data_IF_562248810509
#
_entry.id   IF_562248810509
#
_cell.length_a   1.000
_cell.length_b   1.000
_cell.length_c   1.000
_cell.angle_alpha   90.00
_cell.angle_beta   90.00
_cell.angle_gamma   90.00
#
_symmetry.space_group_name_H-M   'P 1'
#
loop_
_entity.id
_entity.type
_entity.pdbx_description
1 polymer ?
#
# COMPACT_ATOMS: atom_id res chain seq x y z
N UNK A 1 -5.14 -7.78 5.77
CA UNK A 1 -5.75 -7.04 4.59
C UNK A 1 -6.73 -6.66 4.33
N UNK A 2 -7.22 -5.94 3.52
CA UNK A 2 -9.12 -5.55 3.23
C UNK A 2 -9.36 -6.65 2.38
N UNK A 3 -10.75 -6.81 3.10
CA UNK A 3 -11.66 -8.53 2.40
C UNK A 3 -11.80 -7.65 0.69
N UNK A 4 -11.86 -9.00 -0.34
CA UNK A 4 -12.27 -8.86 -1.52
C UNK A 4 -14.25 -8.30 -1.85
N UNK A 5 -14.15 -7.47 -2.36
CA UNK A 5 -15.61 -7.15 -2.79
C UNK A 5 -16.31 -6.29 -1.89
N UNK A 6 -15.54 -5.63 -0.78
CA UNK A 6 -16.11 -4.72 -0.06
C UNK A 6 -15.44 -3.22 -0.36
N UNK A 7 -16.14 -2.65 0.06
CA UNK A 7 -15.58 -1.02 0.16
C UNK A 7 -15.54 -0.75 1.67
N UNK A 8 -14.34 0.09 1.78
CA UNK A 8 -14.07 0.57 3.13
C UNK A 8 -13.80 2.04 3.06
N UNK A 9 -15.07 2.49 3.32
CA UNK A 9 -15.43 4.01 3.52
C UNK A 9 -15.49 4.92 1.98
N UNK A 10 -13.94 5.34 1.64
CA UNK A 10 -13.84 5.90 0.50
C UNK A 10 -14.25 5.25 -0.33
N UNK A 11 -14.85 6.00 -1.46
CA UNK A 11 -16.04 5.34 -2.99
C UNK A 11 -14.96 4.30 -3.66
N UNK A 12 -13.89 4.63 -4.71
CA UNK A 12 -12.43 3.59 -4.88
C UNK A 12 -11.72 2.78 -3.71
N UNK A 13 -12.14 3.04 -3.01
CA UNK A 13 -11.20 1.58 -1.46
C UNK A 13 -12.01 0.37 -1.35
N UNK A 14 -11.70 -0.52 -2.76
CA UNK A 14 -12.18 -1.52 -3.07
C UNK A 14 -11.29 -2.32 -3.96
N UNK A 15 -11.22 -3.83 -3.63
CA UNK A 15 -10.88 -4.84 -3.97
C UNK A 15 -11.46 -5.43 -5.43
N UNK A 16 -11.33 -5.42 -6.56
CA UNK A 16 -12.44 -6.02 -7.22
C UNK A 16 -11.26 -6.35 -8.74
N UNK A 17 -11.68 -7.79 -9.03
CA UNK A 17 -11.43 -8.48 -10.09
C UNK A 17 -10.10 -8.62 -10.22
N UNK A 18 -9.34 -9.20 -9.15
CA UNK A 18 -7.93 -9.35 -8.40
C UNK A 18 -6.95 -8.25 -8.36
N UNK A 19 -7.32 -6.84 -9.09
CA UNK A 19 -6.56 -5.69 -8.51
C UNK A 19 -6.61 -5.22 -7.57
N UNK A 20 -5.77 -4.23 -7.03
CA UNK A 20 -6.34 -3.03 -6.07
C UNK A 20 -5.70 -3.31 -4.30
N UNK A 21 -5.03 -4.41 -4.38
CA UNK A 21 -4.76 -4.97 -3.06
C UNK A 21 -3.39 -4.07 -3.10
N UNK A 22 -3.19 -4.60 -1.36
CA UNK A 22 -2.21 -3.31 -1.01
C UNK A 22 -0.41 -4.28 -1.38
N UNK A 23 -0.47 -5.47 -1.17
CA UNK A 23 0.60 -5.87 -1.72
C UNK A 23 1.25 -5.73 -3.20
N UNK A 24 0.12 -5.78 -3.90
CA UNK A 24 0.44 -5.77 -5.52
C UNK A 24 1.04 -4.16 -4.99
N UNK A 25 0.48 -3.39 -5.24
CA UNK A 25 1.35 -2.06 -5.07
C UNK A 25 2.77 -1.85 -4.43
N UNK A 26 2.30 -2.41 -3.26
CA UNK A 26 3.71 -2.36 -2.62
C UNK A 26 4.99 -3.05 -3.05
N UNK A 27 4.58 -3.88 -4.25
CA UNK A 27 5.67 -4.39 -4.99
C UNK A 27 5.87 -4.14 -6.34
N UNK A 28 5.08 -2.99 -6.65
CA UNK A 28 5.23 -2.00 -7.69
C UNK A 28 6.08 -1.58 -7.36
N UNK A 29 5.82 -0.82 -6.34
CA UNK A 29 6.58 0.87 -5.68
C UNK A 29 8.29 0.27 -5.26
N UNK A 30 8.25 -1.01 -4.43
CA UNK A 30 9.58 -1.56 -4.19
C UNK A 30 10.53 -2.25 -5.95
N UNK A 31 9.76 -2.30 -6.68
CA UNK A 31 10.33 -3.21 -8.04
C UNK A 31 11.24 -1.54 -9.07
N UNK A 32 10.28 -0.24 -8.32
CA UNK A 32 10.85 1.01 -8.87
C UNK A 32 11.28 2.04 -8.46
N UNK A 33 11.95 1.15 -7.04
CA UNK A 33 12.94 2.09 -6.00
C UNK A 33 12.45 2.83 -5.46
N UNK A 34 11.49 2.63 -5.00
CA UNK A 34 10.74 3.27 -3.70
C UNK A 34 10.89 2.87 -2.46
N UNK A 35 11.62 4.05 -1.60
CA UNK A 35 11.31 3.14 -0.08
C UNK A 35 9.44 3.03 0.41
N UNK A 36 9.08 1.99 1.11
CA UNK A 36 7.96 1.54 0.80
C UNK A 36 8.08 1.11 2.80
N UNK A 37 7.75 2.06 3.53
CA UNK A 37 6.74 2.15 5.01
C UNK A 37 6.15 0.70 5.68
N UNK A 38 6.83 -0.14 6.28
CA UNK A 38 5.87 -1.24 6.47
C UNK A 38 4.90 -1.16 7.54
N UNK A 39 4.78 0.00 8.22
CA UNK A 39 3.83 0.26 8.98
C UNK A 39 3.52 1.87 8.44
N UNK A 40 2.13 2.15 9.19
CA UNK A 40 1.78 4.16 9.08
C UNK A 40 2.96 4.48 10.27
N UNK A 41 3.03 3.88 11.44
CA UNK A 41 3.78 4.42 12.32
C UNK A 41 5.13 4.67 12.28
N UNK A 42 5.82 3.91 11.67
CA UNK A 42 6.97 3.79 10.86
C UNK A 42 7.45 4.96 9.61
N UNK A 43 6.55 5.82 9.17
CA UNK A 43 6.34 6.50 8.17
C UNK A 43 7.79 7.48 8.28
N UNK A 44 7.49 8.14 9.71
CA UNK A 44 8.93 9.16 9.48
C UNK A 44 9.93 8.43 9.95
N UNK A 45 10.82 7.15 10.23
CA UNK A 45 12.26 6.76 10.02
C UNK A 45 12.23 6.52 8.79
N UNK A 46 11.21 5.76 8.25
CA UNK A 46 11.48 5.17 6.83
C UNK A 46 11.84 6.48 5.56
N UNK A 47 11.38 7.85 6.40
CA UNK A 47 11.83 9.05 5.38
C UNK A 47 13.06 9.38 5.90
N UNK A 48 13.44 9.52 7.55
CA UNK A 48 14.48 9.82 7.72
C UNK A 48 16.03 8.55 6.84
N UNK A 49 15.51 7.37 7.01
CA UNK A 49 16.20 6.59 6.21
C UNK A 49 16.61 6.34 4.64
N UNK A 50 15.28 7.17 4.17
CA UNK A 50 15.65 7.55 2.58
C UNK A 50 16.25 8.80 2.28
N UNK A 51 16.64 9.95 3.38
CA UNK A 51 17.33 11.02 2.67
C UNK A 51 18.87 10.62 2.59
#
# INVERSE_FOLDING_TARGET
>A
TAPKGKRMGHAGAVISGGSGDAKSKIKALVNAGVSVSPTPALMGQTLLEAL
#
